data_IF_960223564302
#
_entry.id   IF_960223564302
#
_cell.length_a   1.000
_cell.length_b   1.000
_cell.length_c   1.000
_cell.angle_alpha   90.00
_cell.angle_beta   90.00
_cell.angle_gamma   90.00
#
_symmetry.space_group_name_H-M   'P 1'
#
loop_
_entity.id
_entity.type
_entity.pdbx_description
1 polymer ?
#
# COMPACT_ATOMS: atom_id res chain seq x y z
N UNK A 1 -25.92 27.32 -11.95
CA UNK A 1 -26.66 26.56 -11.35
C UNK A 1 -25.88 25.04 -10.67
N UNK A 2 -25.12 24.64 -12.07
CA UNK A 2 -24.38 23.50 -11.46
C UNK A 2 -22.87 23.55 -10.65
N UNK A 3 -22.44 24.44 -10.18
CA UNK A 3 -21.22 24.99 -9.83
C UNK A 3 -21.34 24.64 -8.80
N UNK A 4 -20.30 23.95 -8.08
CA UNK A 4 -19.68 23.32 -6.34
C UNK A 4 -19.44 24.84 -6.13
N UNK A 5 -20.10 25.08 -5.10
CA UNK A 5 -20.08 26.03 -4.09
C UNK A 5 -18.61 26.27 -3.02
N UNK A 6 -17.71 27.37 -3.06
CA UNK A 6 -16.67 27.51 -2.16
C UNK A 6 -15.69 27.07 -2.73
N UNK A 7 -15.48 26.85 -4.27
CA UNK A 7 -14.41 25.92 -4.90
C UNK A 7 -13.89 27.00 -6.23
N UNK A 8 -13.09 27.67 -6.44
CA UNK A 8 -12.48 27.73 -7.39
C UNK A 8 -11.09 27.50 -7.26
N UNK A 9 -10.61 27.63 -9.11
CA UNK A 9 -9.06 27.54 -9.15
C UNK A 9 -8.82 26.20 -9.22
N UNK A 10 -7.70 25.76 -9.14
CA UNK A 10 -6.44 24.50 -9.17
C UNK A 10 -6.69 23.67 -7.51
N UNK A 11 -6.60 24.60 -6.67
CA UNK A 11 -6.43 24.40 -5.36
C UNK A 11 -7.36 23.38 -5.43
N UNK A 12 -8.74 23.28 -5.85
CA UNK A 12 -10.08 22.49 -5.45
C UNK A 12 -9.58 21.31 -5.80
N UNK A 13 -9.62 20.81 -7.14
CA UNK A 13 -8.98 19.34 -7.85
C UNK A 13 -8.01 18.93 -7.21
N UNK A 14 -7.00 19.62 -6.95
CA UNK A 14 -5.91 19.34 -6.15
C UNK A 14 -6.23 18.48 -4.85
N UNK A 15 -6.85 19.40 -3.90
CA UNK A 15 -7.35 18.98 -2.62
C UNK A 15 -8.06 17.59 -2.65
N UNK A 16 -8.98 17.12 -3.61
CA UNK A 16 -9.55 16.24 -3.96
C UNK A 16 -8.27 14.78 -4.21
N UNK A 17 -7.64 15.37 -5.17
CA UNK A 17 -6.57 14.67 -5.55
C UNK A 17 -5.86 13.96 -4.43
N UNK A 18 -5.29 15.09 -3.34
CA UNK A 18 -4.38 14.26 -2.05
C UNK A 18 -5.57 13.27 -1.33
N UNK A 19 -7.12 13.57 -1.21
CA UNK A 19 -7.28 12.70 -0.31
C UNK A 19 -7.90 11.31 -1.35
N UNK A 20 -8.02 11.16 -2.64
CA UNK A 20 -7.54 10.34 -3.48
C UNK A 20 -6.26 9.49 -3.34
N UNK A 21 -5.45 9.96 -2.90
CA UNK A 21 -3.72 9.72 -3.18
C UNK A 21 -3.61 8.69 -1.82
N UNK A 22 -4.12 9.31 -0.63
CA UNK A 22 -4.62 8.51 0.56
C UNK A 22 -5.01 7.03 0.43
N UNK A 23 -6.61 7.68 0.13
CA UNK A 23 -6.85 6.15 -0.26
C UNK A 23 -6.33 4.85 -0.91
N UNK A 24 -5.73 5.71 -1.97
CA UNK A 24 -5.15 4.61 -2.94
C UNK A 24 -3.68 3.80 -2.01
N UNK A 25 -3.29 4.60 -1.65
CA UNK A 25 -2.22 4.34 -0.52
C UNK A 25 -2.54 3.18 0.20
N UNK A 26 -4.06 3.65 0.63
CA UNK A 26 -4.43 2.01 1.57
C UNK A 26 -5.17 1.31 0.21
N UNK A 27 -5.70 1.30 -0.53
CA UNK A 27 -5.77 0.31 -1.40
C UNK A 27 -4.46 -0.40 -2.20
N UNK A 28 -3.38 0.08 -2.11
CA UNK A 28 -2.24 -0.49 -2.73
C UNK A 28 -1.43 -1.97 -1.66
N UNK A 29 -1.50 -0.72 -0.75
CA UNK A 29 -1.09 -1.97 0.78
C UNK A 29 -2.27 -3.29 0.76
N UNK A 30 -3.57 -3.12 0.58
CA UNK A 30 -4.35 -4.39 0.52
C UNK A 30 -3.77 -5.52 -0.45
N UNK A 31 -4.49 -4.27 -2.16
CA UNK A 31 -3.31 -5.83 -2.98
C UNK A 31 -2.05 -6.10 -2.53
N UNK A 32 -0.79 -5.44 -2.28
CA UNK A 32 0.41 -6.40 -1.16
C UNK A 32 0.42 -7.08 -0.61
N UNK A 33 -0.65 -6.97 0.38
CA UNK A 33 -0.73 -8.21 1.51
C UNK A 33 -1.41 -8.93 0.45
N UNK A 34 -3.07 -9.43 0.29
CA UNK A 34 -3.36 -10.33 -0.51
C UNK A 34 -2.28 -11.11 -1.92
N UNK A 35 -1.03 -10.46 -2.94
CA UNK A 35 0.04 -10.51 -3.28
C UNK A 35 0.93 -11.27 -2.38
N UNK A 36 1.11 -11.06 -1.14
CA UNK A 36 1.96 -11.72 -0.66
C UNK A 36 1.33 -12.83 0.18
N UNK A 37 0.14 -13.22 0.76
CA UNK A 37 -0.63 -14.28 1.53
C UNK A 37 -0.56 -15.14 0.40
N UNK A 38 -0.75 -15.03 -1.00
CA UNK A 38 -1.07 -15.92 -2.22
C UNK A 38 0.83 -16.63 -2.32
N UNK A 39 1.46 -15.84 -2.53
CA UNK A 39 2.56 -16.08 -2.66
C UNK A 39 3.48 -17.30 -1.59
N UNK A 40 2.81 -16.49 -0.52
CA UNK A 40 3.71 -17.39 0.97
C UNK A 40 3.19 -18.71 1.07
N UNK A 41 1.47 -19.08 1.19
CA UNK A 41 1.23 -20.11 0.41
C UNK A 41 1.30 -21.10 -0.02
N UNK A 42 1.97 -20.47 -1.81
CA UNK A 42 2.18 -21.09 -3.00
C UNK A 42 3.64 -21.78 -2.65
N UNK A 43 4.39 -20.56 -2.06
CA UNK A 43 5.63 -21.54 -1.61
C UNK A 43 5.69 -22.71 -1.05
N UNK A 44 4.82 -22.74 0.07
CA UNK A 44 4.97 -24.15 1.24
C UNK A 44 4.17 -25.07 0.38
N UNK A 45 3.63 -25.03 -0.71
CA UNK A 45 2.72 -25.99 -1.28
C UNK A 45 3.78 -26.36 -2.47
N UNK A 46 3.87 -25.62 -3.26
CA UNK A 46 4.98 -26.09 -4.31
C UNK A 46 6.72 -26.46 -4.17
N UNK A 47 6.11 -27.96 -4.58
CA UNK A 47 7.50 -28.86 -4.43
C UNK A 47 8.23 -28.69 -6.17
N UNK A 48 9.55 -28.53 -5.77
CA UNK A 48 10.60 -28.56 -6.80
C UNK A 48 11.85 -28.75 -6.48
N UNK A 49 12.72 -29.44 -6.94
CA UNK A 49 13.85 -30.61 -6.54
C UNK A 49 13.53 -31.18 -5.06
N UNK A 50 12.28 -31.63 -5.04
CA UNK A 50 12.10 -32.56 -3.25
C UNK A 50 11.96 -31.89 -2.89
N UNK A 51 11.34 -30.45 -2.44
CA UNK A 51 11.67 -29.82 -1.69
C UNK A 51 10.28 -28.74 -1.73
N UNK A 52 9.74 -28.02 -0.76
CA UNK A 52 8.66 -26.68 -1.00
C UNK A 52 9.41 -25.54 -1.71
N UNK A 53 9.15 -25.07 -2.44
CA UNK A 53 10.10 -23.70 -3.28
C UNK A 53 10.46 -22.64 -1.84
N UNK A 54 9.25 -22.97 -1.07
CA UNK A 54 9.89 -21.58 0.07
C UNK A 54 11.13 -21.94 1.04
N UNK A 55 11.51 -23.45 0.82
CA UNK A 55 13.17 -23.58 1.58
C UNK A 55 14.18 -23.14 1.01
N UNK A 56 14.20 -21.89 -0.53
CA UNK A 56 15.03 -22.08 -0.81
C UNK A 56 15.61 -20.77 -0.86
N UNK A 57 16.98 -20.16 -0.11
CA UNK A 57 17.20 -18.79 -0.17
C UNK A 57 16.68 -17.88 -0.94
N UNK A 58 16.59 -18.08 -2.17
CA UNK A 58 16.14 -16.80 -2.89
C UNK A 58 14.64 -16.34 -3.24
N UNK A 59 13.52 -17.77 -2.85
CA UNK A 59 12.32 -17.13 -2.44
C UNK A 59 12.13 -16.68 -1.28
N UNK A 60 13.11 -17.33 -0.24
CA UNK A 60 12.97 -16.68 1.53
C UNK A 60 12.87 -14.94 0.95
N UNK A 61 14.08 -14.65 0.46
CA UNK A 61 14.93 -13.28 -0.13
C UNK A 61 13.47 -12.45 -0.63
N UNK A 62 12.88 -12.83 -1.41
CA UNK A 62 11.88 -12.04 -2.17
C UNK A 62 10.75 -11.77 -1.36
N UNK A 63 10.36 -13.19 -0.42
CA UNK A 63 9.19 -12.94 0.74
C UNK A 63 9.47 -11.96 2.38
N UNK A 64 10.35 -12.27 1.97
CA UNK A 64 11.13 -11.05 3.56
C UNK A 64 11.34 -9.94 2.67
N UNK A 65 11.67 -9.39 1.11
CA UNK A 65 11.59 -7.75 1.29
C UNK A 65 10.36 -7.36 0.64
N UNK A 66 9.52 -8.31 0.27
CA UNK A 66 7.72 -8.29 0.05
C UNK A 66 7.11 -7.42 1.40
N UNK A 67 7.32 -8.49 2.71
CA UNK A 67 6.54 -8.47 4.06
C UNK A 67 7.46 -6.48 4.53
N UNK A 68 8.37 -6.70 4.13
CA UNK A 68 9.39 -5.58 4.59
C UNK A 68 9.16 -4.08 3.91
N UNK A 69 8.60 -4.27 2.76
CA UNK A 69 8.26 -3.00 1.75
C UNK A 69 7.11 -2.44 2.31
N UNK A 70 5.61 -3.61 2.47
CA UNK A 70 4.19 -4.05 2.50
C UNK A 70 4.36 -3.30 4.42
N UNK A 71 4.90 -3.78 5.52
CA UNK A 71 5.21 -3.01 6.65
C UNK A 71 5.64 -1.24 6.57
N UNK A 72 6.55 -1.13 5.56
CA UNK A 72 7.05 -0.23 5.75
C UNK A 72 5.51 1.14 5.17
N UNK A 73 4.83 0.31 4.19
CA UNK A 73 4.11 0.92 3.59
C UNK A 73 2.91 1.53 4.24
N UNK A 74 2.66 0.54 5.12
CA UNK A 74 1.72 0.47 6.68
C UNK A 74 2.32 1.73 6.89
N UNK A 75 3.30 1.66 7.69
CA UNK A 75 3.47 2.60 8.76
C UNK A 75 3.32 3.91 8.45
N UNK A 76 4.09 4.32 6.88
CA UNK A 76 3.91 5.63 6.52
C UNK A 76 2.60 6.10 5.83
N UNK A 77 1.55 5.16 6.07
CA UNK A 77 0.69 5.78 5.38
C UNK A 77 -0.85 5.60 6.89
N UNK A 78 -0.14 5.02 7.98
CA UNK A 78 -0.63 5.09 9.15
C UNK A 78 -0.45 6.42 9.58
N UNK A 79 1.05 7.06 9.82
CA UNK A 79 1.69 8.08 9.56
C UNK A 79 0.64 9.24 9.17
N UNK A 80 1.07 9.26 8.15
CA UNK A 80 -0.24 10.32 7.26
C UNK A 80 -1.74 10.24 7.36
N UNK A 81 -2.24 9.40 7.96
CA UNK A 81 -3.24 9.20 7.97
C UNK A 81 -3.45 10.00 9.94
N UNK A 82 -2.91 9.63 10.79
CA UNK A 82 -2.72 10.74 12.04
C UNK A 82 -2.27 11.99 11.91
N UNK A 83 -1.66 12.57 10.72
CA UNK A 83 -1.34 13.84 10.23
C UNK A 83 -2.31 14.28 9.88
N UNK A 84 -3.69 13.80 9.00
CA UNK A 84 -4.27 13.90 7.78
C UNK A 84 -5.69 14.50 9.01
N UNK A 85 -5.75 13.43 9.90
CA UNK A 85 -6.60 13.75 11.55
C UNK A 85 -6.33 15.01 12.23
N UNK A 86 -5.35 15.50 12.56
CA UNK A 86 -4.96 16.18 13.12
C UNK A 86 -4.69 17.93 12.37
N UNK A 87 -4.99 17.70 10.81
CA UNK A 87 -4.86 18.90 10.08
C UNK A 87 -3.42 19.05 9.85
N UNK A 88 -2.47 18.59 9.97
CA UNK A 88 -0.84 18.21 9.60
C UNK A 88 -0.73 17.78 8.67
N UNK A 89 -1.46 17.31 7.76
CA UNK A 89 -0.99 16.38 6.33
C UNK A 89 -0.68 17.36 5.41
N UNK A 90 0.59 17.56 4.99
CA UNK A 90 0.96 18.71 3.70
C UNK A 90 0.55 17.94 2.04
N UNK A 91 0.01 18.29 1.56
CA UNK A 91 -0.08 18.13 -0.23
C UNK A 91 1.71 17.37 -0.45
N UNK A 92 2.13 16.22 -0.94
CA UNK A 92 2.83 15.67 -1.51
C UNK A 92 3.48 16.89 -2.56
#
# INVERSE_FOLDING_TARGET
ENLLPGRNGLGAPLSCLDSARYGIAWGAIGAAMDCYDSALRYSKERIQFSKPIGSFQLIQKKLAEMITEITKAQLLTHRLGTLRDEGRATSA
#
